data_IF_201832489314
#
_entry.id   IF_201832489314
#
_cell.length_a   1.000
_cell.length_b   1.000
_cell.length_c   1.000
_cell.angle_alpha   90.00
_cell.angle_beta   90.00
_cell.angle_gamma   90.00
#
_symmetry.space_group_name_H-M   'P 1'
#
loop_
_entity.id
_entity.type
_entity.pdbx_description
1 polymer ?
#
# COMPACT_ATOMS: atom_id res chain seq x y z
N UNK A 1 -23.64 -26.59 -13.98
CA UNK A 1 -23.42 -25.14 -13.98
C UNK A 1 -21.94 -25.79 -13.36
N UNK A 2 -20.85 -25.08 -13.96
CA UNK A 2 -19.80 -25.82 -13.64
C UNK A 2 -18.81 -24.84 -12.43
N UNK A 3 -18.30 -25.56 -11.07
CA UNK A 3 -17.86 -24.76 -10.36
C UNK A 3 -16.51 -24.39 -10.69
N UNK A 4 -15.99 -23.33 -9.98
CA UNK A 4 -14.63 -23.61 -10.72
C UNK A 4 -13.63 -22.00 -10.61
N UNK A 5 -14.02 -21.02 -10.00
CA UNK A 5 -12.92 -19.67 -10.83
C UNK A 5 -11.58 -20.13 -10.24
N UNK A 6 -11.31 -20.29 -11.59
CA UNK A 6 -9.51 -20.25 -11.75
C UNK A 6 -8.94 -18.90 -12.10
N UNK A 7 -8.86 -18.68 -10.52
CA UNK A 7 -7.91 -17.80 -10.11
C UNK A 7 -6.32 -18.15 -10.74
N UNK A 8 -6.14 -18.05 -11.60
CA UNK A 8 -5.19 -18.39 -12.30
C UNK A 8 -4.00 -17.70 -11.70
N UNK A 9 -3.09 -18.12 -11.10
CA UNK A 9 -1.89 -18.01 -10.12
C UNK A 9 -0.36 -17.51 -11.26
N UNK A 10 -1.07 -16.35 -11.29
CA UNK A 10 0.18 -15.35 -12.35
C UNK A 10 1.30 -14.84 -11.13
N UNK A 11 1.90 -14.93 -10.66
CA UNK A 11 2.96 -14.47 -9.67
C UNK A 11 3.91 -13.76 -10.47
N UNK A 12 3.40 -12.51 -10.95
CA UNK A 12 4.58 -11.76 -11.68
C UNK A 12 5.47 -11.04 -11.08
N UNK A 13 6.56 -11.13 -11.02
CA UNK A 13 7.87 -11.12 -10.30
C UNK A 13 8.84 -9.66 -11.01
N UNK A 14 8.75 -8.62 -10.46
CA UNK A 14 9.53 -7.85 -11.43
C UNK A 14 10.96 -7.51 -10.70
N UNK A 15 12.00 -8.12 -11.20
CA UNK A 15 13.44 -7.82 -10.98
C UNK A 15 14.32 -6.48 -11.22
N UNK A 16 14.45 -5.39 -10.59
CA UNK A 16 15.31 -4.48 -10.97
C UNK A 16 16.67 -4.33 -9.78
N UNK A 17 17.43 -4.32 -10.85
CA UNK A 17 19.16 -3.82 -10.22
C UNK A 17 19.40 -2.29 -10.23
N UNK A 18 19.80 -1.67 -9.14
CA UNK A 18 19.49 -0.68 -8.92
C UNK A 18 21.00 0.04 -9.07
N UNK A 19 21.06 0.77 -9.98
CA UNK A 19 22.46 1.18 -9.66
C UNK A 19 23.02 2.22 -8.81
N UNK A 20 24.34 2.02 -8.45
CA UNK A 20 25.19 2.78 -7.56
C UNK A 20 26.04 3.83 -8.15
N UNK A 21 25.72 5.07 -8.33
CA UNK A 21 26.86 5.83 -8.65
C UNK A 21 28.12 6.50 -7.46
N UNK A 22 29.16 6.85 -8.01
CA UNK A 22 30.00 7.63 -7.36
C UNK A 22 30.26 9.55 -7.34
N UNK A 23 30.47 10.05 -7.15
CA UNK A 23 30.63 11.46 -7.19
C UNK A 23 32.27 11.62 -8.00
N UNK A 24 32.58 11.97 -8.87
CA UNK A 24 34.13 11.73 -9.10
C UNK A 24 35.27 12.59 -8.37
N UNK A 25 34.14 14.10 -7.53
CA UNK A 25 34.37 15.26 -7.42
C UNK A 25 34.65 14.91 -5.72
N UNK A 26 33.65 14.14 -4.66
CA UNK A 26 33.98 14.42 -3.42
C UNK A 26 33.37 12.83 -3.28
N UNK A 27 33.46 12.16 -3.97
CA UNK A 27 33.30 10.81 -3.46
C UNK A 27 32.24 9.46 -2.90
N UNK A 28 30.94 10.77 -2.94
CA UNK A 28 30.03 10.08 -2.39
C UNK A 28 29.16 9.30 -3.42
N UNK A 29 28.26 8.21 -2.62
CA UNK A 29 28.22 7.30 -3.58
C UNK A 29 26.21 7.26 -3.15
N UNK A 30 25.55 7.35 -4.25
CA UNK A 30 24.51 7.47 -4.39
C UNK A 30 23.36 6.44 -5.51
N UNK A 31 22.16 5.83 -5.42
CA UNK A 31 21.31 5.38 -5.82
C UNK A 31 20.91 5.89 -7.22
N UNK A 32 20.55 5.43 -8.74
CA UNK A 32 19.79 6.13 -9.38
C UNK A 32 18.74 6.67 -8.81
N UNK A 33 18.26 7.37 -10.13
CA UNK A 33 17.10 8.01 -9.06
C UNK A 33 15.42 7.56 -9.90
N UNK A 34 14.88 6.50 -9.11
CA UNK A 34 13.64 6.20 -9.57
C UNK A 34 11.88 6.50 -9.50
N UNK A 35 11.72 7.02 -10.18
CA UNK A 35 10.71 7.70 -10.21
C UNK A 35 8.87 6.87 -9.44
N UNK A 36 8.92 5.64 -10.16
CA UNK A 36 8.34 4.46 -9.45
C UNK A 36 8.59 4.13 -8.29
N UNK A 37 9.95 3.54 -8.07
CA UNK A 37 10.20 3.07 -6.51
C UNK A 37 11.26 4.48 -5.73
N UNK A 38 10.46 4.45 -4.71
CA UNK A 38 11.44 5.30 -3.43
C UNK A 38 11.87 4.33 -2.95
N UNK A 39 13.61 5.87 -2.35
CA UNK A 39 14.79 4.61 -1.79
C UNK A 39 14.33 4.24 -0.37
N UNK A 40 14.62 2.99 -0.75
CA UNK A 40 14.86 1.92 0.40
C UNK A 40 13.58 1.44 0.41
N UNK A 41 12.53 1.56 -0.33
CA UNK A 41 11.62 0.80 -0.84
C UNK A 41 11.67 -0.25 -1.56
N UNK A 42 10.83 -1.78 -1.70
CA UNK A 42 11.15 -2.70 -2.48
C UNK A 42 9.24 -2.81 -3.18
N UNK A 43 8.44 -2.28 -2.67
CA UNK A 43 6.95 -1.91 -3.07
C UNK A 43 7.10 -1.11 -4.21
N UNK A 44 6.79 -0.82 -5.46
CA UNK A 44 6.20 0.46 -6.10
C UNK A 44 5.60 1.20 -5.44
N UNK A 45 5.46 2.82 -6.05
CA UNK A 45 4.11 3.91 -5.62
C UNK A 45 2.55 3.14 -6.51
N UNK A 46 3.03 2.71 -7.49
CA UNK A 46 1.73 2.04 -8.04
C UNK A 46 0.66 0.83 -7.21
N UNK A 47 1.75 0.19 -6.71
CA UNK A 47 0.98 -0.90 -6.13
C UNK A 47 0.84 -0.57 -4.90
N UNK A 48 1.36 0.86 -3.93
CA UNK A 48 0.74 0.91 -2.92
C UNK A 48 -0.44 1.73 -2.57
N UNK A 49 -0.58 2.30 -4.15
CA UNK A 49 -1.92 3.42 -4.44
C UNK A 49 -2.75 2.27 -4.52
N UNK A 50 -2.39 1.45 -5.51
CA UNK A 50 -3.77 0.14 -5.86
C UNK A 50 -4.21 -0.08 -4.18
N UNK A 51 -3.28 -0.35 -3.63
CA UNK A 51 -3.55 -1.36 -2.25
C UNK A 51 -4.78 -0.45 -1.72
N UNK A 52 -4.20 0.87 -1.33
CA UNK A 52 -5.23 2.41 -0.28
C UNK A 52 -6.62 2.37 -1.60
N UNK A 53 -6.23 2.22 -2.85
CA UNK A 53 -7.87 2.04 -3.55
C UNK A 53 -8.98 1.10 -3.22
N UNK A 54 -8.38 0.00 -3.10
CA UNK A 54 -9.22 -1.47 -2.39
C UNK A 54 -9.69 -1.02 -0.75
N UNK A 55 -8.86 -0.19 -0.30
CA UNK A 55 -9.08 -0.52 1.63
C UNK A 55 -9.93 1.02 1.27
N UNK A 56 -10.01 1.78 -0.06
CA UNK A 56 -11.21 2.73 0.64
C UNK A 56 -12.99 1.96 0.05
N UNK A 57 -13.02 0.67 -0.11
CA UNK A 57 -14.24 0.05 -0.27
C UNK A 57 -14.06 -0.85 0.91
N UNK A 58 -15.23 -1.39 1.17
CA UNK A 58 -15.73 -2.12 2.40
C UNK A 58 -15.01 -3.65 2.14
N UNK A 59 -13.93 -3.57 2.77
CA UNK A 59 -13.05 -4.74 2.53
C UNK A 59 -11.74 -4.98 3.61
N UNK A 60 -11.87 -5.94 4.47
CA UNK A 60 -10.99 -6.63 5.30
C UNK A 60 -9.67 -6.45 4.24
N UNK A 61 -8.61 -6.14 5.41
CA UNK A 61 -7.26 -6.40 5.14
C UNK A 61 -6.65 -7.87 4.96
N UNK A 62 -7.26 -8.76 5.30
CA UNK A 62 -7.04 -10.02 5.01
C UNK A 62 -7.45 -10.39 3.56
N UNK A 63 -9.03 -10.05 3.13
CA UNK A 63 -9.05 -10.10 1.67
C UNK A 63 -7.93 -9.59 1.01
N UNK A 64 -7.41 -8.19 0.82
CA UNK A 64 -6.83 -7.27 0.31
C UNK A 64 -5.46 -8.22 0.11
N UNK A 65 -5.25 -8.15 1.39
CA UNK A 65 -3.73 -9.50 1.65
C UNK A 65 -3.73 -10.28 0.47
N UNK A 66 -4.72 -11.43 0.17
CA UNK A 66 -4.85 -12.38 -0.29
C UNK A 66 -5.14 -12.11 -1.87
N UNK A 67 -6.07 -10.84 -2.27
CA UNK A 67 -5.53 -10.50 -3.68
C UNK A 67 -4.35 -10.09 -4.25
N UNK A 68 -3.68 -9.65 -3.67
CA UNK A 68 -2.00 -8.54 -4.55
C UNK A 68 -0.93 -9.52 -3.71
N UNK A 69 -1.20 -11.03 -3.34
CA UNK A 69 0.02 -11.80 -2.39
C UNK A 69 0.65 -10.85 -1.18
N UNK A 70 0.61 -10.19 -0.72
CA UNK A 70 1.26 -9.76 0.33
C UNK A 70 0.71 -10.11 1.77
N UNK A 71 1.45 -9.82 2.79
CA UNK A 71 0.97 -10.18 4.31
C UNK A 71 0.19 -9.03 4.59
N UNK A 72 -1.08 -9.72 5.73
CA UNK A 72 -1.47 -8.93 5.98
C UNK A 72 -1.07 -7.63 6.88
N UNK A 73 0.18 -7.42 7.90
CA UNK A 73 1.25 -6.94 8.34
C UNK A 73 1.64 -5.17 7.44
N UNK A 74 1.94 -6.37 6.33
CA UNK A 74 2.39 -5.19 4.87
C UNK A 74 1.76 -4.31 4.30
N UNK A 75 0.21 -4.98 4.52
CA UNK A 75 -1.32 -3.79 3.94
C UNK A 75 -1.15 -2.65 4.73
N UNK A 76 -1.35 -3.29 6.52
CA UNK A 76 -1.29 -2.32 7.60
C UNK A 76 -0.32 -1.05 7.21
N UNK A 77 0.52 -1.83 7.37
CA UNK A 77 1.57 -0.53 7.04
C UNK A 77 1.54 0.20 6.03
N UNK A 78 1.15 -0.14 5.08
CA UNK A 78 0.92 0.57 3.68
C UNK A 78 -0.75 1.64 3.99
N UNK A 79 -1.51 1.32 4.34
CA UNK A 79 -2.47 2.02 5.37
C UNK A 79 -2.35 3.22 5.93
N UNK A 80 -1.53 2.81 6.98
CA UNK A 80 -1.01 3.82 7.91
C UNK A 80 -0.24 5.17 7.03
N UNK A 81 0.29 4.61 6.21
CA UNK A 81 1.28 5.64 5.14
C UNK A 81 0.32 7.08 5.11
N UNK A 82 -1.11 6.70 5.04
CA UNK A 82 -2.01 7.54 4.64
C UNK A 82 -2.48 8.44 5.97
N UNK A 83 -1.93 9.62 6.03
CA UNK A 83 -2.07 10.42 7.52
C UNK A 83 -3.09 11.54 7.09
N UNK A 84 -4.16 11.78 7.37
CA UNK A 84 -5.12 12.80 7.57
C UNK A 84 -4.97 13.59 8.22
N UNK A 85 -4.63 15.09 7.79
CA UNK A 85 -4.02 15.78 8.85
C UNK A 85 -5.30 16.27 9.74
N UNK A 86 -4.93 17.30 10.77
CA UNK A 86 -5.80 17.64 11.68
C UNK A 86 -6.67 18.35 11.42
N UNK A 87 -8.21 17.95 10.95
CA UNK A 87 -9.55 19.24 10.34
C UNK A 87 -9.13 20.49 11.16
N UNK A 88 -9.76 20.90 10.57
CA UNK A 88 -10.32 22.42 11.20
C UNK A 88 -11.63 22.21 12.36
N UNK A 89 -12.10 22.14 13.84
CA UNK A 89 -13.24 21.96 13.62
C UNK A 89 -14.18 23.10 13.60
N UNK A 90 -15.40 22.78 13.04
CA UNK A 90 -16.24 23.46 12.62
C UNK A 90 -16.86 24.61 14.23
N UNK A 91 -17.79 25.24 13.78
CA UNK A 91 -18.26 26.20 14.36
C UNK A 91 -19.35 25.47 15.74
N UNK A 92 -19.64 24.26 14.77
CA UNK A 92 -21.02 23.59 15.11
C UNK A 92 -20.86 22.38 14.86
N UNK A 93 -21.05 20.96 16.13
CA UNK A 93 -20.55 19.46 15.61
C UNK A 93 -21.48 18.69 15.98
N UNK A 94 -21.88 17.93 15.28
CA UNK A 94 -22.96 16.87 15.60
C UNK A 94 -22.24 15.41 16.15
N UNK A 95 -22.55 15.05 17.00
CA UNK A 95 -22.20 13.71 17.48
C UNK A 95 -23.22 12.70 17.24
N UNK A 96 -22.93 11.63 16.73
CA UNK A 96 -23.90 10.42 16.53
C UNK A 96 -22.74 9.57 16.81
N UNK A 97 -23.90 8.45 18.16
CA UNK A 97 -23.24 7.16 18.62
C UNK A 97 -23.76 6.06 17.62
N UNK A 98 -22.53 5.65 16.48
CA UNK A 98 -22.50 4.75 16.63
C UNK A 98 -22.39 2.92 17.16
N UNK A 99 -23.14 2.43 17.14
CA UNK A 99 -22.68 0.53 17.65
C UNK A 99 -22.25 -0.19 16.96
N UNK A 100 -21.62 -0.37 16.66
CA UNK A 100 -20.59 -1.60 15.63
C UNK A 100 -21.90 -3.41 16.45
N UNK A 101 -22.10 -3.83 14.89
CA UNK A 101 -22.90 -4.96 15.09
C UNK A 101 -21.69 -5.89 15.04
N UNK A 102 -20.72 -6.38 15.82
CA UNK A 102 -19.68 -7.62 16.44
C UNK A 102 -20.74 -8.68 16.41
N UNK A 103 -21.02 -9.55 14.95
CA UNK A 103 -21.41 -10.67 14.98
C UNK A 103 -20.03 -11.46 15.04
N UNK A 104 -20.02 -11.85 16.44
CA UNK A 104 -19.13 -12.99 17.00
C UNK A 104 -19.41 -14.11 16.63
#
# INVERSE_FOLDING_TARGET
MWNGVMKSLWKFSMMLRKRRYRCPNCNKRFYEENTFLPRYHRMTNRLSIYIISKLSDVRSFTSVAKEVNLSVPTIIHVFDTVEYGIPKLPEVLSIDEFKGNVVV
#
